data_IF_708376933930
#
_entry.id   IF_708376933930
#
_cell.length_a   1.000
_cell.length_b   1.000
_cell.length_c   1.000
_cell.angle_alpha   90.00
_cell.angle_beta   90.00
_cell.angle_gamma   90.00
#
_symmetry.space_group_name_H-M   'P 1'
#
loop_
_entity.id
_entity.type
_entity.pdbx_description
1 polymer ?
#
# COMPACT_ATOMS: atom_id res chain seq x y z
N UNK A 1 -4.45 5.56 -11.19
CA UNK A 1 -4.05 4.43 -10.77
C UNK A 1 -4.92 3.27 -9.90
N UNK A 2 -4.84 1.88 -10.51
CA UNK A 2 -6.12 1.16 -9.74
C UNK A 2 -4.40 -0.01 -9.07
N UNK A 3 -4.85 -0.21 -7.58
CA UNK A 3 -4.36 -1.69 -6.91
C UNK A 3 -5.17 -2.08 -6.06
N UNK A 4 -5.11 -3.78 -6.53
CA UNK A 4 -6.10 -4.92 -6.06
C UNK A 4 -5.27 -5.31 -5.08
N UNK A 5 -5.66 -5.27 -3.92
CA UNK A 5 -4.69 -6.38 -2.70
C UNK A 5 -5.43 -7.62 -1.85
N UNK A 6 -5.30 -8.61 -1.55
CA UNK A 6 -5.78 -9.40 -0.86
C UNK A 6 -4.89 -9.76 -0.25
N UNK A 7 -4.83 -10.31 1.55
CA UNK A 7 -4.04 -10.98 2.14
C UNK A 7 -3.91 -12.19 1.92
N UNK A 8 -5.05 -13.05 1.92
CA UNK A 8 -4.62 -14.46 1.17
C UNK A 8 -5.77 -14.84 -0.06
N UNK A 9 -5.49 -15.99 -0.56
CA UNK A 9 -6.72 -16.39 -2.19
C UNK A 9 -7.89 -15.89 -2.07
N UNK A 10 -8.56 -16.46 -0.36
CA UNK A 10 -9.97 -16.67 -0.37
C UNK A 10 -10.50 -14.97 0.59
N UNK A 11 -9.68 -13.80 0.91
CA UNK A 11 -9.44 -12.88 1.09
C UNK A 11 -10.33 -11.57 0.44
N UNK A 12 -11.22 -11.01 1.19
CA UNK A 12 -12.06 -9.69 0.18
C UNK A 12 -11.45 -9.23 -0.24
N UNK A 13 -11.28 -8.79 -1.41
CA UNK A 13 -9.93 -7.68 -2.15
C UNK A 13 -10.44 -6.47 -1.41
N UNK A 14 -9.29 -5.95 -1.66
CA UNK A 14 -9.33 -4.09 -1.15
C UNK A 14 -9.17 -3.55 -2.82
N UNK A 15 -10.01 -2.62 -3.37
CA UNK A 15 -9.35 -1.94 -4.64
C UNK A 15 -9.34 -0.21 -4.29
N UNK A 16 -7.89 -0.23 -4.64
CA UNK A 16 -7.63 1.64 -4.13
C UNK A 16 -7.53 2.39 -5.63
N UNK A 17 -8.23 3.18 -5.67
CA UNK A 17 -7.88 4.05 -6.79
C UNK A 17 -7.73 5.83 -6.79
N UNK A 18 -6.48 5.88 -7.04
CA UNK A 18 -5.97 7.46 -6.95
C UNK A 18 -5.44 8.21 -8.08
N UNK A 19 -5.04 9.53 -8.10
CA UNK A 19 -4.46 10.04 -9.03
C UNK A 19 -3.14 10.65 -8.71
N UNK A 20 -1.57 10.60 -9.03
CA UNK A 20 -0.29 10.77 -8.06
C UNK A 20 -0.32 11.88 -9.28
N UNK A 21 0.36 13.34 -9.58
CA UNK A 21 1.11 13.99 -10.21
C UNK A 21 2.55 13.41 -10.15
N UNK A 22 3.55 13.88 -10.71
CA UNK A 22 4.54 13.45 -10.79
C UNK A 22 5.43 14.02 -9.44
N UNK A 23 6.10 13.36 -8.90
CA UNK A 23 6.53 13.46 -7.70
C UNK A 23 5.74 13.11 -6.54
N UNK A 24 4.35 13.13 -6.71
CA UNK A 24 3.34 12.58 -5.55
C UNK A 24 3.95 10.76 -4.87
N UNK A 25 3.32 10.90 -3.68
CA UNK A 25 3.62 9.86 -3.29
C UNK A 25 2.13 9.36 -2.31
N UNK A 26 1.71 8.19 -2.07
CA UNK A 26 0.92 7.69 -1.16
C UNK A 26 1.20 6.00 -0.73
N UNK A 27 0.63 6.06 0.63
CA UNK A 27 0.96 5.29 1.46
C UNK A 27 -0.61 4.30 1.41
N UNK A 28 -0.84 2.85 1.30
CA UNK A 28 -2.05 1.99 1.97
C UNK A 28 -1.39 1.08 2.82
N UNK A 29 -1.88 1.67 3.93
CA UNK A 29 -1.92 0.77 5.64
C UNK A 29 -3.05 -0.20 5.72
N UNK A 30 -2.59 -1.42 5.97
CA UNK A 30 -3.91 -2.70 6.42
C UNK A 30 -3.62 -2.64 7.78
N UNK A 31 -4.54 -2.45 8.55
CA UNK A 31 -4.39 -2.69 9.61
C UNK A 31 -4.32 -4.91 10.07
N UNK A 32 -4.40 -5.03 10.85
CA UNK A 32 -3.95 -6.11 10.77
C UNK A 32 -4.77 -6.37 12.76
N UNK A 33 -4.99 -7.92 13.15
CA UNK A 33 -5.15 -7.60 14.35
C UNK A 33 -4.38 -7.01 15.59
N UNK A 34 -5.04 -7.31 16.46
CA UNK A 34 -4.25 -6.31 17.89
C UNK A 34 -2.63 -7.26 18.35
N UNK A 35 -1.69 -6.32 18.35
CA UNK A 35 -0.38 -6.72 18.21
C UNK A 35 0.08 -7.17 17.20
N UNK A 36 -0.32 -7.47 15.90
CA UNK A 36 0.39 -7.80 14.48
C UNK A 36 0.85 -6.43 13.68
N UNK A 37 1.92 -6.86 13.16
CA UNK A 37 2.76 -5.96 12.62
C UNK A 37 1.75 -5.65 11.19
N UNK A 38 1.25 -4.17 10.71
CA UNK A 38 0.00 -3.52 9.79
C UNK A 38 1.36 -4.01 8.33
N UNK A 39 0.52 -4.66 7.51
CA UNK A 39 0.81 -4.42 5.83
C UNK A 39 0.84 -3.00 5.29
N UNK A 40 1.85 -2.70 4.90
CA UNK A 40 2.02 -0.88 4.36
C UNK A 40 2.20 -1.28 2.58
N UNK A 41 2.40 -0.38 1.74
CA UNK A 41 2.37 -0.61 0.38
C UNK A 41 2.37 1.02 0.31
N UNK A 42 3.74 1.61 -0.02
CA UNK A 42 4.48 2.55 -0.62
C UNK A 42 4.03 2.72 -2.05
N UNK A 43 3.29 4.05 -2.68
CA UNK A 43 3.65 4.24 -4.61
C UNK A 43 3.47 5.46 -4.48
N UNK A 44 4.55 5.43 -5.50
CA UNK A 44 5.37 6.62 -5.68
C UNK A 44 5.32 7.22 -7.53
N UNK A 45 4.87 8.10 -7.88
CA UNK A 45 4.86 8.63 -8.95
C UNK A 45 6.51 9.11 -9.40
N UNK A 46 7.28 8.30 -9.96
CA UNK A 46 8.82 9.13 -10.28
C UNK A 46 8.54 9.35 -12.01
N UNK A 47 8.26 10.38 -12.29
CA UNK A 47 8.44 11.04 -13.67
C UNK A 47 7.35 10.52 -14.33
N UNK A 48 7.22 9.64 -15.57
CA UNK A 48 6.43 8.99 -15.87
C UNK A 48 5.83 7.10 -15.67
N UNK A 49 6.77 7.09 -14.13
CA UNK A 49 6.59 6.06 -13.81
C UNK A 49 5.98 5.79 -12.25
N UNK A 50 5.32 4.62 -12.21
CA UNK A 50 5.21 4.31 -11.14
C UNK A 50 5.33 3.20 -10.34
N UNK A 51 6.37 3.56 -8.97
CA UNK A 51 6.64 2.93 -7.99
C UNK A 51 6.14 2.63 -7.39
N UNK A 52 6.37 0.82 -6.40
CA UNK A 52 5.11 -0.19 -5.67
C UNK A 52 6.50 -0.74 -4.90
N UNK A 53 6.45 -0.67 -3.73
CA UNK A 53 7.18 -1.02 -2.57
C UNK A 53 6.61 -1.50 -1.18
N UNK A 54 7.04 -2.68 -1.00
CA UNK A 54 6.12 -3.35 0.44
C UNK A 54 7.02 -2.19 1.52
N UNK A 55 6.13 -1.49 1.93
CA UNK A 55 6.85 -0.58 3.26
C UNK A 55 6.58 -1.64 4.76
N UNK A 56 7.61 -2.00 4.90
CA UNK A 56 7.80 -2.34 6.54
C UNK A 56 7.98 -1.51 7.36
N UNK A 57 6.46 -1.13 7.82
CA UNK A 57 6.03 -0.53 8.78
C UNK A 57 6.56 -1.13 10.44
N UNK A 58 8.59 -0.22 10.65
CA UNK A 58 8.70 -0.60 11.89
C UNK A 58 7.63 -0.80 12.91
N UNK A 59 8.13 -1.86 13.89
CA UNK A 59 6.53 -1.12 15.13
C UNK A 59 7.43 -0.81 15.76
N UNK A 60 7.60 0.83 15.89
CA UNK A 60 8.03 1.36 16.94
C UNK A 60 7.69 1.86 18.42
N UNK A 61 7.95 0.29 19.40
CA UNK A 61 7.35 0.70 20.59
C UNK A 61 7.60 1.82 21.80
#
# INVERSE_FOLDING_TARGET
>A
MVVTGASHPDAQPVRFVTTLLPGQRTMVVIPRDAGEPQAALAIARVGDRLVVENARTAVTN
#
